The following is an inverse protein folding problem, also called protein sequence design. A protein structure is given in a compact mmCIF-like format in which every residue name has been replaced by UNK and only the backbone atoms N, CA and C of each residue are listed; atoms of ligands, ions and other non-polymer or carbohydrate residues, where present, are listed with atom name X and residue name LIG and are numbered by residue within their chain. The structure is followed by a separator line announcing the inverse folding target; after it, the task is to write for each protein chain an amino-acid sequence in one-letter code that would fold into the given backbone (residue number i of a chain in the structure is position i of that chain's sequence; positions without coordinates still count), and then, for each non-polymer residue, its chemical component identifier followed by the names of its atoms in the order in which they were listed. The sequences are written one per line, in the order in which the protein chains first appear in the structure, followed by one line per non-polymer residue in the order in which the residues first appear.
data_IF_073588031161
#
_entry.id   IF_073588031161
#
_cell.length_a   1.000
_cell.length_b   1.000
_cell.length_c   1.000
_cell.angle_alpha   90.00
_cell.angle_beta   90.00
_cell.angle_gamma   90.00
#
_symmetry.space_group_name_H-M   'P 1'
#
loop_
_entity.id
_entity.type
_entity.pdbx_description
1 polymer ?
#
# COMPACT_ATOMS: atom_id res chain seq x y z
N UNK A 1 7.80 21.18 17.58
CA UNK A 1 7.37 20.17 17.66
C UNK A 1 6.56 19.56 16.52
N UNK A 2 6.72 18.40 15.75
CA UNK A 2 5.69 18.50 14.70
C UNK A 2 4.37 17.37 15.82
N UNK A 3 3.13 17.81 15.58
CA UNK A 3 1.77 17.58 16.58
C UNK A 3 2.10 15.69 15.98
N UNK A 4 1.80 14.92 16.99
CA UNK A 4 1.20 13.93 16.79
C UNK A 4 -0.30 13.58 16.10
N UNK A 5 -0.93 12.44 15.73
CA UNK A 5 -1.98 12.11 14.77
C UNK A 5 -3.70 12.65 16.07
N UNK A 6 -2.90 12.43 17.37
CA UNK A 6 -4.21 12.58 18.64
C UNK A 6 -4.37 14.02 18.79
N UNK A 7 -3.18 15.21 18.52
CA UNK A 7 -3.68 16.53 18.24
C UNK A 7 -3.82 16.78 17.28
N UNK A 8 -3.88 16.57 16.15
CA UNK A 8 -4.35 16.79 14.41
C UNK A 8 -5.63 16.52 14.38
N UNK A 9 -6.45 15.28 15.56
CA UNK A 9 -7.49 15.09 15.90
C UNK A 9 -8.71 16.19 16.39
N UNK A 10 -7.42 16.38 17.50
CA UNK A 10 -8.40 17.50 18.77
C UNK A 10 -8.41 18.78 17.95
N UNK A 11 -7.32 18.91 17.50
CA UNK A 11 -7.61 20.70 16.84
C UNK A 11 -8.58 20.42 15.35
N UNK A 12 -9.10 19.63 14.45
CA UNK A 12 -10.07 19.39 13.61
C UNK A 12 -11.31 19.69 14.15
N UNK A 13 -11.12 19.22 15.54
CA UNK A 13 -12.66 19.67 16.27
C UNK A 13 -13.65 18.43 16.35
N UNK A 14 -13.15 17.07 15.72
CA UNK A 14 -13.82 15.96 15.79
C UNK A 14 -14.71 15.61 17.42
N UNK A 15 -16.17 15.45 16.68
CA UNK A 15 -16.97 14.75 18.45
C UNK A 15 -16.30 13.67 19.17
N UNK A 16 -16.57 13.81 20.27
CA UNK A 16 -15.93 12.43 21.71
C UNK A 16 -16.16 11.22 20.80
N UNK A 17 -15.44 10.15 20.32
CA UNK A 17 -16.10 9.12 20.32
C UNK A 17 -15.87 8.59 18.41
N UNK A 18 -16.00 9.96 17.57
CA UNK A 18 -15.37 9.93 16.31
C UNK A 18 -14.44 9.01 15.90
N UNK A 19 -13.34 9.42 16.76
CA UNK A 19 -11.98 8.61 16.52
C UNK A 19 -11.12 8.91 17.76
N UNK A 20 -10.76 7.08 17.73
CA UNK A 20 -10.49 6.64 19.20
C UNK A 20 -9.02 6.10 18.40
N UNK A 21 -7.76 6.19 19.46
CA UNK A 21 -6.57 6.10 18.90
C UNK A 21 -6.47 5.02 20.09
N UNK A 22 -5.61 3.84 19.74
CA UNK A 22 -5.36 2.84 21.07
C UNK A 22 -3.84 2.46 20.73
N UNK A 23 -2.71 2.81 21.65
CA UNK A 23 -1.17 2.70 20.93
C UNK A 23 -1.03 1.00 21.91
N UNK A 24 -0.24 0.34 21.30
CA UNK A 24 0.50 -0.80 22.02
C UNK A 24 0.06 -1.55 22.56
N UNK A 25 -0.92 -2.21 22.33
CA UNK A 25 -2.02 -3.59 22.16
C UNK A 25 -2.40 -3.95 21.05
N UNK A 26 -1.16 -3.96 20.15
CA UNK A 26 -1.62 -4.46 18.41
C UNK A 26 -1.98 -5.88 18.23
N UNK A 27 -1.67 -6.89 19.28
CA UNK A 27 -2.23 -8.14 19.13
C UNK A 27 -3.67 -8.18 19.91
N UNK A 28 -3.40 -7.76 20.85
CA UNK A 28 -4.69 -8.08 21.73
C UNK A 28 -5.98 -7.10 21.33
N UNK A 29 -5.34 -5.70 20.92
CA UNK A 29 -6.51 -5.00 20.72
C UNK A 29 -6.92 -5.54 19.19
N UNK A 30 -6.20 -5.57 18.34
CA UNK A 30 -6.59 -5.80 17.12
C UNK A 30 -7.21 -6.84 16.70
N UNK A 31 -7.43 -8.32 17.73
CA UNK A 31 -7.83 -9.05 18.02
C UNK A 31 -9.45 -9.02 18.50
N UNK A 32 -9.18 -8.40 19.71
CA UNK A 32 -10.86 -8.03 20.07
C UNK A 32 -11.29 -6.91 19.26
N UNK A 33 -10.91 -6.02 18.61
CA UNK A 33 -11.90 -5.35 17.44
C UNK A 33 -12.24 -6.18 16.55
N UNK A 34 -11.52 -7.30 15.97
CA UNK A 34 -11.56 -8.23 14.80
C UNK A 34 -12.83 -8.74 14.94
N UNK A 35 -12.97 -9.49 16.70
CA UNK A 35 -13.70 -10.14 16.83
C UNK A 35 -15.43 -9.87 17.21
N UNK A 36 -14.95 -8.79 17.83
CA UNK A 36 -16.11 -7.56 18.17
C UNK A 36 -17.63 -7.65 17.27
N UNK A 37 -18.47 -8.28 17.95
CA UNK A 37 -19.94 -7.81 16.93
C UNK A 37 -20.41 -6.65 16.37
N UNK A 38 -20.16 -5.56 17.58
CA UNK A 38 -20.28 -4.45 17.49
C UNK A 38 -19.46 -3.50 16.45
N UNK A 39 -18.46 -3.88 15.64
CA UNK A 39 -17.72 -3.29 14.58
C UNK A 39 -18.06 -3.46 13.41
N UNK A 40 -18.60 -2.96 12.28
CA UNK A 40 -19.44 -2.85 11.48
C UNK A 40 -18.16 -2.87 10.22
N UNK A 41 -17.10 -2.63 10.36
CA UNK A 41 -15.66 -2.83 9.09
C UNK A 41 -14.31 -2.32 9.96
N UNK A 42 -13.60 -3.54 9.34
CA UNK A 42 -12.25 -3.76 9.78
C UNK A 42 -11.04 -3.18 8.17
N UNK A 43 -10.47 -2.36 8.49
CA UNK A 43 -9.26 -2.01 7.75
C UNK A 43 -7.83 -2.37 7.98
N UNK A 44 -7.26 -3.83 7.17
CA UNK A 44 -5.95 -3.88 7.90
C UNK A 44 -4.90 -3.69 6.64
N UNK A 45 -3.52 -3.28 7.22
CA UNK A 45 -2.69 -3.18 6.44
C UNK A 45 -1.49 -4.00 6.93
N UNK A 46 -0.76 -5.26 6.39
CA UNK A 46 0.44 -5.98 7.36
C UNK A 46 0.95 -6.87 6.51
N UNK A 47 1.57 -8.12 7.25
CA UNK A 47 1.51 -9.45 6.70
C UNK A 47 0.42 -10.37 6.36
N UNK A 48 0.55 -10.91 5.28
CA UNK A 48 -0.61 -12.24 4.79
C UNK A 48 -0.54 -13.09 6.19
N UNK A 49 0.15 -13.26 6.64
CA UNK A 49 -0.22 -13.93 8.06
C UNK A 49 -1.25 -13.70 9.02
N UNK A 50 -0.67 -12.31 9.50
CA UNK A 50 -1.79 -11.35 10.05
C UNK A 50 -3.33 -11.19 9.63
N UNK A 51 -3.43 -10.66 8.63
CA UNK A 51 -4.19 -10.70 7.36
C UNK A 51 -5.56 -11.61 7.50
N UNK A 52 -4.71 -12.52 7.41
CA UNK A 52 -5.28 -14.41 7.48
C UNK A 52 -5.97 -14.56 8.98
N UNK A 53 -5.18 -14.04 9.99
CA UNK A 53 -5.73 -14.20 11.30
C UNK A 53 -6.80 -13.04 11.58
N UNK A 54 -7.01 -12.20 11.34
CA UNK A 54 -7.66 -10.30 11.17
C UNK A 54 -8.89 -10.89 10.25
N UNK A 55 -8.82 -11.50 8.85
CA UNK A 55 -10.13 -12.45 8.35
C UNK A 55 -10.78 -13.53 9.33
N UNK A 56 -9.85 -14.46 9.63
CA UNK A 56 -10.51 -15.54 10.21
C UNK A 56 -11.11 -14.93 11.70
N UNK A 57 -10.73 -14.01 12.17
CA UNK A 57 -11.69 -13.49 13.44
C UNK A 57 -12.68 -12.67 12.94
N UNK A 58 -12.87 -12.10 12.07
CA UNK A 58 -13.46 -11.10 11.33
C UNK A 58 -15.33 -12.08 10.98
N UNK A 59 -14.72 -13.24 10.33
CA UNK A 59 -15.31 -14.21 9.63
C UNK A 59 -17.08 -14.46 10.58
N UNK A 60 -16.61 -14.74 11.90
CA UNK A 60 -17.50 -15.04 12.70
C UNK A 60 -19.13 -13.69 13.11
N UNK A 61 -18.49 -12.56 12.48
CA UNK A 61 -19.71 -11.33 12.35
C UNK A 61 -20.15 -11.14 10.93
N UNK A 62 -19.31 -11.52 9.66
CA UNK A 62 -20.02 -10.94 8.54
C UNK A 62 -19.15 -9.71 8.34
N UNK A 63 -18.48 -9.13 9.35
CA UNK A 63 -18.26 -7.66 9.56
C UNK A 63 -17.36 -7.73 7.59
N UNK A 64 -17.55 -6.46 7.12
CA UNK A 64 -16.58 -5.91 5.77
C UNK A 64 -14.96 -6.21 6.17
N UNK A 65 -14.14 -6.91 5.78
CA UNK A 65 -12.63 -6.42 5.75
C UNK A 65 -12.07 -6.16 4.55
N UNK A 66 -11.33 -4.59 4.94
CA UNK A 66 -10.13 -4.55 3.84
C UNK A 66 -8.90 -4.89 4.34
N UNK A 67 -8.10 -5.81 3.27
CA UNK A 67 -6.68 -6.35 3.64
C UNK A 67 -6.01 -6.00 2.77
N UNK A 68 -4.67 -5.52 3.24
CA UNK A 68 -3.63 -5.46 2.25
C UNK A 68 -2.50 -5.79 2.49
N UNK A 69 -2.35 -7.26 2.03
CA UNK A 69 -1.76 -8.52 2.66
C UNK A 69 -0.29 -8.69 1.85
N UNK A 70 0.60 -8.27 1.00
CA UNK A 70 1.23 -8.79 0.40
C UNK A 70 2.74 -8.01 0.47
N UNK A 71 3.38 -8.73 0.00
CA UNK A 71 4.99 -8.75 -0.29
C UNK A 71 5.05 -7.58 -1.47
N UNK A 72 3.97 -6.85 -1.56
CA UNK A 72 3.96 -5.85 -2.73
C UNK A 72 3.72 -5.07 -1.69
N UNK A 73 5.03 -3.58 -1.65
CA UNK A 73 5.43 -2.63 -0.86
C UNK A 73 5.00 -1.49 -1.35
N UNK A 74 4.09 -0.70 -1.25
CA UNK A 74 4.45 0.02 -2.36
C UNK A 74 5.29 1.67 -2.09
N UNK A 75 6.06 1.04 -3.12
CA UNK A 75 7.85 2.03 -2.86
C UNK A 75 7.42 3.42 -4.08
N UNK A 76 6.03 3.92 -4.36
CA UNK A 76 6.36 5.48 -4.57
C UNK A 76 6.54 6.03 -3.86
N UNK A 77 8.04 6.14 -3.18
CA UNK A 77 8.33 7.42 -2.24
C UNK A 77 9.15 8.18 -3.48
N UNK A 78 9.06 9.30 -3.39
CA UNK A 78 9.47 10.89 -4.16
C UNK A 78 11.01 10.48 -3.95
N UNK A 79 11.44 10.15 -2.49
CA UNK A 79 12.65 10.23 -2.52
C UNK A 79 12.96 9.37 -1.74
N UNK A 80 14.34 8.38 -1.59
CA UNK A 80 14.86 7.47 -1.35
C UNK A 80 16.47 7.71 -0.37
N UNK A 81 16.46 8.15 0.99
CA UNK A 81 17.40 8.34 1.73
C UNK A 81 18.04 7.19 2.05
N UNK A 82 19.79 6.87 1.73
CA UNK A 82 20.08 5.62 2.69
C UNK A 82 21.90 6.10 3.02
N UNK A 83 22.29 5.56 3.99
CA UNK A 83 23.09 5.70 4.75
C UNK A 83 24.44 5.21 4.23
N UNK A 84 25.28 6.28 4.19
CA UNK A 84 26.74 5.86 3.21
C UNK A 84 27.23 4.84 3.72
N UNK A 85 26.94 4.08 4.56
CA UNK A 85 27.30 2.72 5.53
C UNK A 85 26.75 1.41 4.21
N UNK A 86 25.56 1.99 3.84
CA UNK A 86 25.07 0.79 3.03
C UNK A 86 24.78 1.11 1.86
N UNK A 87 25.12 2.41 1.54
CA UNK A 87 24.62 2.65 0.03
C UNK A 87 25.02 2.28 -1.44
N UNK A 88 25.96 1.52 -1.48
CA UNK A 88 26.63 0.43 -2.39
C UNK A 88 25.18 -0.76 -2.90
N UNK A 89 25.63 -1.34 -1.19
CA UNK A 89 25.26 -2.26 -1.29
C UNK A 89 23.60 -2.21 -1.78
N UNK A 90 23.00 -1.09 -0.78
CA UNK A 90 21.17 -0.91 -1.14
C UNK A 90 21.21 -0.93 -2.52
N UNK A 91 21.79 0.16 -3.74
CA UNK A 91 22.04 0.30 -4.80
C UNK A 91 22.24 -0.47 -5.94
N UNK A 92 23.14 -1.41 -5.53
CA UNK A 92 23.35 -3.09 -6.24
C UNK A 92 22.23 -3.39 -6.25
N UNK A 93 21.52 -4.31 -4.73
CA UNK A 93 20.20 -5.19 -4.79
C UNK A 93 19.01 -4.24 -5.38
N UNK A 94 18.81 -2.85 -5.14
CA UNK A 94 17.58 -2.68 -6.09
C UNK A 94 17.46 -2.19 -7.31
N UNK A 95 18.74 -1.91 -7.95
CA UNK A 95 19.17 -2.32 -9.41
C UNK A 95 19.09 -3.64 -10.21
N UNK A 96 19.36 -4.50 -9.02
CA UNK A 96 19.37 -6.35 -9.56
C UNK A 96 17.37 -6.51 -9.55
N UNK A 97 16.69 -5.65 -8.35
CA UNK A 97 15.33 -6.00 -8.51
C UNK A 97 14.62 -5.17 -9.45
N UNK A 98 15.04 -4.52 -10.37
CA UNK A 98 14.40 -3.87 -11.57
C UNK A 98 14.39 -4.43 -12.84
N UNK A 99 13.59 -4.75 -13.69
CA UNK A 99 13.57 -5.17 -14.59
C UNK A 99 13.89 -4.26 -15.89
N UNK A 100 14.48 -4.52 -17.07
CA UNK A 100 13.85 -4.00 -18.24
C UNK A 100 13.08 -4.61 -18.97
N UNK A 101 12.18 -3.73 -19.61
CA UNK A 101 11.46 -4.46 -20.68
C UNK A 101 11.21 -3.12 -21.75
N UNK A 102 10.97 -4.29 -23.32
CA UNK A 102 11.17 -3.07 -24.11
C UNK A 102 9.63 -3.05 -25.06
N UNK A 103 8.31 -3.54 -24.71
CA UNK A 103 7.42 -3.80 -25.24
C UNK A 103 6.18 -3.72 -24.41
N UNK A 104 5.45 -3.27 -24.30
CA UNK A 104 3.90 -2.69 -23.67
C UNK A 104 3.50 -4.45 -22.78
N UNK A 105 3.48 -5.16 -23.95
CA UNK A 105 3.07 -6.60 -23.71
C UNK A 105 3.80 -7.49 -22.59
N UNK A 106 5.48 -7.39 -23.33
CA UNK A 106 6.20 -7.67 -21.76
C UNK A 106 6.14 -7.16 -20.40
N UNK A 107 5.59 -5.73 -20.08
CA UNK A 107 5.80 -5.28 -19.04
C UNK A 107 4.74 -5.65 -18.22
N UNK A 108 3.28 -6.07 -19.27
CA UNK A 108 1.56 -6.39 -18.48
C UNK A 108 2.44 -8.37 -17.97
N UNK A 109 2.71 -8.51 -19.08
CA UNK A 109 3.33 -10.24 -18.11
C UNK A 109 4.00 -10.58 -17.63
N UNK A 110 4.86 -8.97 -17.31
CA UNK A 110 6.13 -9.39 -16.27
C UNK A 110 5.10 -8.90 -14.30
N UNK A 111 4.59 -7.51 -14.76
CA UNK A 111 3.51 -7.62 -13.64
C UNK A 111 2.88 -8.01 -13.13
N UNK A 112 1.90 -9.12 -13.77
CA UNK A 112 0.90 -10.02 -13.65
C UNK A 112 1.40 -11.07 -13.53
N UNK A 113 2.75 -11.42 -13.57
CA UNK A 113 3.10 -12.63 -12.83
C UNK A 113 3.61 -12.56 -11.07
N UNK A 114 2.65 -12.76 -11.02
CA UNK A 114 2.91 -12.53 -9.47
C UNK A 114 1.41 -13.20 -8.66
N UNK A 115 1.72 -13.88 -7.80
CA UNK A 115 0.27 -14.83 -6.63
C UNK A 115 -0.18 -13.98 -6.32
N UNK A 116 0.00 -12.38 -5.87
CA UNK A 116 -0.54 -11.14 -5.54
C UNK A 116 -0.74 -10.13 -6.25
N UNK A 117 -2.05 -9.38 -6.09
CA UNK A 117 -2.32 -8.23 -6.89
C UNK A 117 -3.12 -7.14 -6.09
N UNK A 118 -1.94 -6.68 -5.34
CA UNK A 118 -2.40 -5.73 -4.29
C UNK A 118 -2.63 -4.35 -5.02
N UNK A 119 -1.25 -4.18 -5.27
CA UNK A 119 -1.57 -2.65 -6.85
C UNK A 119 -0.17 -2.74 -7.21
N UNK A 120 -0.48 -2.20 -8.17
CA UNK A 120 0.20 -1.71 -9.68
C UNK A 120 0.34 0.07 -9.98
N UNK A 121 1.13 0.67 -10.44
CA UNK A 121 1.75 2.05 -10.94
C UNK A 121 2.26 1.81 -12.39
N UNK A 122 1.57 2.80 -13.26
CA UNK A 122 2.22 2.94 -14.19
C UNK A 122 2.90 4.53 -14.58
N UNK A 123 3.59 4.54 -14.96
CA UNK A 123 4.46 6.05 -15.20
C UNK A 123 4.98 6.05 -16.35
N UNK A 124 4.32 7.36 -16.87
CA UNK A 124 4.56 7.23 -18.53
C UNK A 124 4.03 9.28 -19.25
N UNK A 125 4.71 9.74 -19.95
CA UNK A 125 4.77 10.95 -20.44
C UNK A 125 2.95 10.66 -21.68
N UNK A 126 2.79 9.51 -21.86
CA UNK A 126 1.22 9.07 -22.95
C UNK A 126 0.12 8.84 -21.87
N UNK A 127 -0.34 9.56 -21.43
CA UNK A 127 -2.04 9.51 -20.62
C UNK A 127 -3.09 8.37 -21.28
N UNK A 128 -2.61 7.88 -22.52
CA UNK A 128 -3.40 7.07 -23.43
C UNK A 128 -2.90 5.62 -23.15
N UNK A 129 -2.20 5.63 -23.59
CA UNK A 129 -1.46 4.48 -23.06
C UNK A 129 -1.15 3.83 -21.50
N UNK A 130 -0.97 5.30 -20.46
CA UNK A 130 -1.33 4.75 -19.01
C UNK A 130 -2.84 4.46 -18.82
N UNK A 131 -3.83 4.52 -19.13
CA UNK A 131 -5.13 4.42 -19.33
C UNK A 131 -5.58 3.14 -20.01
N UNK A 132 -4.81 2.76 -21.08
CA UNK A 132 -4.81 1.48 -21.94
C UNK A 132 -4.17 0.55 -20.75
N UNK A 133 -3.04 0.25 -20.18
CA UNK A 133 -1.99 -0.50 -19.31
C UNK A 133 -2.64 -0.62 -18.44
N UNK A 134 -3.35 0.10 -17.24
CA UNK A 134 -3.96 0.59 -16.04
C UNK A 134 -5.11 -0.57 -16.22
N UNK A 135 -5.83 -0.70 -17.49
CA UNK A 135 -6.89 -1.67 -17.29
C UNK A 135 -6.44 -3.12 -17.59
N UNK A 136 -5.05 -3.68 -17.85
CA UNK A 136 -4.42 -5.31 -18.13
C UNK A 136 -4.23 -5.29 -16.91
N UNK A 137 -3.69 -4.86 -15.96
CA UNK A 137 -2.75 -5.05 -14.46
C UNK A 137 -3.87 -5.86 -13.57
N UNK A 138 -3.71 -7.17 -13.59
CA UNK A 138 -4.79 -7.71 -12.31
C UNK A 138 -3.84 -7.49 -11.16
N UNK A 139 -4.74 -6.45 -10.62
CA UNK A 139 -4.15 -5.44 -9.25
C UNK A 139 -5.59 -4.87 -8.66
N UNK A 140 -5.51 -5.25 -7.18
CA UNK A 140 -6.83 -4.48 -6.59
C UNK A 140 -6.81 -3.09 -6.66
N UNK A 141 -5.58 -2.22 -6.85
CA UNK A 141 -5.59 -0.76 -6.74
C UNK A 141 -4.22 -0.22 -8.15
N UNK A 142 -4.54 0.26 -9.44
CA UNK A 142 -3.56 0.54 -9.71
C UNK A 142 -3.29 2.24 -10.16
N UNK A 143 -2.38 2.86 -9.71
CA UNK A 143 -1.53 4.49 -9.43
C UNK A 143 -1.62 4.38 -11.17
N UNK A 144 -1.65 5.81 -11.79
CA UNK A 144 -0.91 6.17 -12.80
C UNK A 144 -0.74 7.82 -12.21
N UNK A 145 0.73 7.61 -12.90
CA UNK A 145 1.49 8.24 -12.60
C UNK A 145 2.03 9.32 -14.07
N UNK A 146 2.01 10.40 -14.11
CA UNK A 146 3.02 11.27 -15.15
C UNK A 146 4.21 11.19 -14.70
N UNK A 147 5.32 10.74 -15.92
CA UNK A 147 6.74 11.55 -16.12
C UNK A 147 6.34 13.55 -16.26
N UNK A 148 7.11 13.60 -15.51
CA UNK A 148 7.26 14.89 -15.46
C UNK A 148 8.43 15.62 -16.07
N UNK A 149 9.74 14.87 -17.07
CA UNK A 149 10.63 15.25 -17.64
C UNK A 149 11.41 15.41 -16.28
N UNK A 150 13.19 15.18 -16.85
CA UNK A 150 14.17 15.14 -15.71
C UNK A 150 14.01 13.79 -14.75
N UNK A 151 13.11 12.61 -15.07
CA UNK A 151 13.21 11.84 -14.14
C UNK A 151 12.54 12.06 -13.01
N UNK A 152 11.60 13.06 -13.35
CA UNK A 152 10.22 13.61 -12.10
C UNK A 152 9.17 12.72 -12.38
N UNK A 153 8.93 12.70 -11.05
CA UNK A 153 7.49 11.47 -10.95
C UNK A 153 6.42 11.66 -10.17
N UNK A 154 5.41 12.06 -10.74
CA UNK A 154 4.06 12.50 -10.59
C UNK A 154 2.76 11.61 -10.19
N UNK A 155 2.72 10.95 -8.85
CA UNK A 155 1.52 10.10 -8.81
C UNK A 155 0.28 11.05 -9.11
N UNK A 156 -0.57 10.23 -9.05
CA UNK A 156 -2.07 10.73 -8.84
C UNK A 156 -2.84 9.63 -8.04
#
# INVERSE_FOLDING_TARGET
MPMDDGELIKEAGFPPGVVTIINEYGREAGAALAGDPGVDKVAFTGSTATGKEVMGLAAGTLKIVTARDGRQVCTATSRILVHEAVYESFVAKFTAAAVRFRAEEEALAMANDSPYGLGAAVFTRDLAMAHRVAREFEAGMVGIGRELGEGGLQGY
#
